data_IF_921622966131
#
_entry.id   IF_921622966131
#
_cell.length_a   1.000
_cell.length_b   1.000
_cell.length_c   1.000
_cell.angle_alpha   90.00
_cell.angle_beta   90.00
_cell.angle_gamma   90.00
#
_symmetry.space_group_name_H-M   'P 1'
#
loop_
_entity.id
_entity.type
_entity.pdbx_description
1 polymer ?
#
# COMPACT_ATOMS: atom_id res chain seq x y z
N UNK A 1 -11.42 -1.24 -36.24
CA UNK A 1 -12.79 -0.85 -35.77
C UNK A 1 -13.89 -1.53 -34.54
N UNK A 2 -13.82 -1.40 -33.54
CA UNK A 2 -14.33 -1.51 -32.33
C UNK A 2 -15.52 -2.38 -32.09
N UNK A 3 -15.65 -3.61 -31.36
CA UNK A 3 -17.13 -4.62 -31.63
C UNK A 3 -17.64 -3.89 -30.86
N UNK A 4 -19.43 -3.91 -31.08
CA UNK A 4 -19.77 -3.06 -30.63
C UNK A 4 -20.17 -3.42 -29.47
N UNK A 5 -21.17 -2.52 -28.02
CA UNK A 5 -21.15 -2.46 -27.24
C UNK A 5 -22.42 -4.10 -27.02
N UNK A 6 -22.91 -4.08 -27.88
CA UNK A 6 -24.25 -4.65 -27.40
C UNK A 6 -23.62 -6.14 -28.22
N UNK A 7 -22.83 -6.05 -28.78
CA UNK A 7 -22.20 -8.10 -29.09
C UNK A 7 -21.06 -8.26 -28.01
N UNK A 8 -20.82 -7.47 -27.45
CA UNK A 8 -19.99 -8.12 -25.81
C UNK A 8 -20.67 -8.11 -24.94
N UNK A 9 -21.75 -7.88 -24.56
CA UNK A 9 -23.40 -8.37 -23.28
C UNK A 9 -23.59 -9.69 -23.94
N UNK A 10 -24.05 -9.98 -25.21
CA UNK A 10 -23.67 -11.25 -25.36
C UNK A 10 -23.38 -12.37 -25.40
N UNK A 11 -21.47 -11.75 -25.58
CA UNK A 11 -20.66 -13.40 -25.54
C UNK A 11 -19.83 -13.05 -24.90
N UNK A 12 -19.63 -12.32 -23.37
CA UNK A 12 -19.03 -12.00 -22.33
C UNK A 12 -19.80 -12.02 -21.19
N UNK A 13 -19.61 -13.37 -20.65
CA UNK A 13 -20.36 -13.25 -19.49
C UNK A 13 -19.16 -13.05 -18.16
N UNK A 14 -19.40 -12.01 -17.11
CA UNK A 14 -18.69 -11.38 -15.63
C UNK A 14 -18.84 -12.97 -14.75
N UNK A 15 -17.99 -13.80 -14.66
CA UNK A 15 -17.99 -14.34 -13.88
C UNK A 15 -17.16 -13.87 -12.76
N UNK A 16 -16.39 -12.83 -12.89
CA UNK A 16 -15.31 -12.48 -12.10
C UNK A 16 -13.92 -12.87 -12.03
N UNK A 17 -13.02 -12.75 -11.29
CA UNK A 17 -11.63 -13.38 -10.86
C UNK A 17 -11.99 -14.51 -10.07
N UNK A 18 -11.81 -16.11 -10.19
CA UNK A 18 -11.55 -16.94 -9.06
C UNK A 18 -10.09 -16.52 -8.42
N UNK A 19 -9.38 -16.02 -9.10
CA UNK A 19 -7.86 -15.69 -8.23
C UNK A 19 -8.58 -14.60 -7.06
N UNK A 20 -9.13 -13.83 -7.83
CA UNK A 20 -9.34 -12.84 -6.49
C UNK A 20 -10.13 -13.12 -5.37
N UNK A 21 -11.21 -13.87 -5.93
CA UNK A 21 -12.00 -14.27 -4.91
C UNK A 21 -11.53 -15.47 -3.99
N UNK A 22 -10.25 -16.20 -3.98
CA UNK A 22 -9.54 -17.16 -3.18
C UNK A 22 -8.81 -16.15 -2.58
N UNK A 23 -8.00 -14.98 -3.04
CA UNK A 23 -7.64 -14.37 -2.05
C UNK A 23 -7.97 -13.30 -1.44
N UNK A 24 -9.50 -12.88 -1.41
CA UNK A 24 -10.18 -11.91 -0.63
C UNK A 24 -11.00 -13.22 0.57
N UNK A 25 -11.02 -14.54 0.62
CA UNK A 25 -11.93 -15.56 1.10
C UNK A 25 -10.71 -16.03 1.89
N UNK A 26 -9.34 -16.20 1.56
CA UNK A 26 -8.50 -16.44 2.80
C UNK A 26 -8.22 -16.15 3.59
N UNK A 27 -8.48 -16.72 5.31
CA UNK A 27 -7.96 -16.12 6.16
C UNK A 27 -6.96 -16.39 6.46
N UNK A 28 -6.22 -15.53 7.46
CA UNK A 28 -4.95 -15.57 8.26
C UNK A 28 -4.83 -17.08 9.10
N UNK A 29 -3.93 -17.85 8.73
CA UNK A 29 -3.72 -18.79 9.56
C UNK A 29 -2.43 -19.54 9.70
N UNK A 30 -1.70 -18.21 10.75
CA UNK A 30 -0.58 -18.44 11.47
C UNK A 30 -0.03 -19.97 11.98
N UNK A 31 -0.72 -20.61 12.51
CA UNK A 31 -0.92 -21.76 13.11
C UNK A 31 -0.48 -22.62 11.44
N UNK A 32 -0.78 -23.07 10.99
CA UNK A 32 -0.34 -23.27 9.33
C UNK A 32 1.29 -23.05 8.98
N UNK A 33 1.53 -22.21 9.28
CA UNK A 33 3.06 -21.60 8.58
C UNK A 33 4.01 -22.79 9.58
N UNK A 34 5.24 -22.64 8.92
CA UNK A 34 6.16 -23.17 9.37
C UNK A 34 6.76 -22.76 10.77
N UNK A 35 7.44 -23.85 11.53
CA UNK A 35 7.38 -23.03 13.23
C UNK A 35 8.56 -21.86 12.67
N UNK A 36 9.77 -21.94 12.41
CA UNK A 36 10.78 -21.07 12.16
C UNK A 36 9.69 -19.55 11.58
N UNK A 37 9.11 -19.92 10.60
CA UNK A 37 8.06 -18.30 10.15
C UNK A 37 7.54 -17.87 11.28
N UNK A 38 6.74 -18.63 12.22
CA UNK A 38 6.40 -18.45 13.21
C UNK A 38 6.81 -17.26 14.00
N UNK A 39 8.17 -17.95 14.02
CA UNK A 39 8.81 -17.12 14.99
C UNK A 39 9.31 -15.90 14.58
N UNK A 40 9.46 -16.09 13.32
CA UNK A 40 9.64 -14.42 12.81
C UNK A 40 8.48 -13.18 13.23
N UNK A 41 7.20 -14.20 13.07
CA UNK A 41 5.99 -13.09 13.16
C UNK A 41 5.56 -12.55 14.60
N UNK A 42 6.32 -13.25 15.38
CA UNK A 42 5.77 -13.13 16.55
C UNK A 42 7.02 -12.21 17.60
N UNK A 43 6.96 -11.23 18.63
CA UNK A 43 7.64 -10.43 19.00
C UNK A 43 7.98 -11.70 20.43
N UNK A 44 9.09 -11.60 21.36
CA UNK A 44 9.62 -12.25 22.46
C UNK A 44 8.02 -12.20 23.60
N UNK A 45 7.16 -11.05 23.45
CA UNK A 45 6.29 -10.34 24.43
C UNK A 45 4.95 -11.23 24.29
N UNK A 46 5.07 -12.18 22.88
CA UNK A 46 4.03 -12.79 22.40
C UNK A 46 3.10 -11.78 21.44
N UNK A 47 3.49 -10.64 20.94
CA UNK A 47 2.40 -9.57 20.48
C UNK A 47 3.19 -9.98 18.81
N UNK A 48 1.93 -10.30 17.99
CA UNK A 48 2.28 -10.03 16.75
C UNK A 48 3.18 -9.08 15.59
N UNK A 49 4.02 -9.40 15.15
CA UNK A 49 4.51 -7.98 14.21
C UNK A 49 3.66 -7.23 13.40
N UNK A 50 3.72 -6.42 12.59
CA UNK A 50 3.15 -6.18 11.64
C UNK A 50 3.95 -6.25 10.31
N UNK A 51 3.42 -7.37 9.36
CA UNK A 51 3.98 -8.50 8.49
C UNK A 51 3.82 -7.43 7.52
N UNK A 52 5.15 -7.06 6.38
CA UNK A 52 5.34 -6.49 4.81
C UNK A 52 5.19 -7.47 4.25
N UNK A 53 4.94 -7.94 3.36
CA UNK A 53 4.97 -8.58 1.72
C UNK A 53 6.17 -7.86 0.98
N UNK A 54 7.12 -8.51 0.71
CA UNK A 54 8.21 -7.62 -0.08
C UNK A 54 7.98 -8.84 -1.25
N UNK A 55 8.03 -8.03 -2.93
CA UNK A 55 7.86 -8.39 -3.67
C UNK A 55 9.15 -8.16 -4.47
N UNK A 56 9.72 -8.87 -5.66
CA UNK A 56 11.02 -8.66 -6.61
C UNK A 56 10.13 -9.09 -8.40
N UNK A 57 10.19 -7.78 -8.86
CA UNK A 57 9.90 -8.23 -10.42
C UNK A 57 11.18 -8.55 -11.20
N UNK A 58 10.55 -9.45 -12.35
CA UNK A 58 11.78 -9.90 -13.37
C UNK A 58 11.92 -8.05 -14.26
N UNK A 59 10.53 -7.94 -13.87
CA UNK A 59 10.87 -6.32 -15.10
C UNK A 59 11.58 -5.20 -14.44
N UNK A 60 11.62 -5.26 -12.80
CA UNK A 60 12.52 -3.85 -12.28
C UNK A 60 13.81 -4.37 -12.32
N UNK A 61 14.14 -5.50 -11.93
CA UNK A 61 15.42 -5.87 -12.05
C UNK A 61 16.30 -5.63 -13.90
N UNK A 62 15.57 -6.12 -15.05
CA UNK A 62 15.77 -5.92 -16.10
C UNK A 62 16.10 -4.35 -16.59
N UNK A 63 15.47 -3.37 -15.98
CA UNK A 63 14.60 -1.65 -16.36
C UNK A 63 15.67 -1.13 -15.14
N UNK A 64 15.65 -1.49 -13.87
CA UNK A 64 16.18 -0.43 -13.09
C UNK A 64 18.08 -1.04 -12.30
N UNK A 65 19.19 0.34 -12.95
CA UNK A 65 20.28 -0.37 -12.44
C UNK A 65 20.77 -0.43 -10.84
N UNK A 66 19.89 0.15 -10.53
CA UNK A 66 20.28 0.55 -8.62
C UNK A 66 19.08 -0.68 -7.75
N UNK A 67 19.15 -1.88 -8.57
CA UNK A 67 17.82 -2.38 -8.03
C UNK A 67 18.34 -3.61 -6.82
N UNK A 68 19.59 -4.00 -7.17
CA UNK A 68 20.50 -4.73 -6.10
C UNK A 68 20.96 -3.50 -4.91
N UNK A 69 21.27 -2.52 -5.32
CA UNK A 69 21.59 -1.98 -3.98
C UNK A 69 20.02 -1.42 -2.81
N UNK A 70 18.63 -0.91 -3.77
CA UNK A 70 17.40 -1.07 -3.18
C UNK A 70 17.17 -2.12 -2.66
N UNK A 71 17.82 -3.50 -3.13
CA UNK A 71 17.17 -4.70 -2.05
C UNK A 71 18.15 -4.84 -0.79
N UNK A 72 19.42 -4.49 -1.04
CA UNK A 72 20.16 -4.39 0.06
C UNK A 72 19.68 -3.22 1.33
N UNK A 73 19.18 -2.39 1.16
CA UNK A 73 18.77 -1.24 1.66
C UNK A 73 17.53 -1.29 2.42
N UNK A 74 16.37 -2.13 1.43
CA UNK A 74 15.18 -2.60 2.66
C UNK A 74 15.72 -3.70 3.41
N UNK A 75 16.33 -4.95 3.04
CA UNK A 75 16.82 -5.76 4.27
C UNK A 75 17.44 -4.73 5.47
N UNK A 76 18.42 -4.25 5.03
CA UNK A 76 18.84 -3.49 5.81
C UNK A 76 18.15 -2.59 7.24
N UNK A 77 16.83 -2.10 6.43
CA UNK A 77 15.77 -1.25 6.89
C UNK A 77 15.24 -1.81 7.91
N UNK A 78 14.56 -3.21 7.16
CA UNK A 78 13.97 -4.09 7.84
C UNK A 78 14.25 -5.11 9.35
N UNK A 79 15.74 -5.32 9.60
CA UNK A 79 16.38 -5.97 10.10
C UNK A 79 16.86 -5.61 11.74
N UNK A 80 16.50 -4.09 11.76
CA UNK A 80 16.68 -3.19 12.70
C UNK A 80 14.95 -3.16 13.34
N UNK A 81 14.14 -3.81 13.09
CA UNK A 81 12.59 -3.15 13.42
C UNK A 81 12.10 -4.65 13.97
N UNK A 82 12.26 -4.09 15.75
CA UNK A 82 11.34 -5.05 15.89
C UNK A 82 9.97 -5.12 16.44
N UNK A 83 9.25 -4.29 15.41
CA UNK A 83 7.73 -3.88 15.41
C UNK A 83 7.18 -4.45 14.19
N UNK A 84 7.83 -4.68 12.87
CA UNK A 84 7.93 -5.51 11.67
C UNK A 84 8.75 -6.24 11.22
N UNK A 85 8.09 -7.50 10.61
CA UNK A 85 8.71 -8.43 10.15
C UNK A 85 8.32 -8.31 8.45
N UNK A 86 9.02 -8.57 7.74
CA UNK A 86 8.93 -8.34 6.27
C UNK A 86 9.23 -10.28 5.55
N UNK A 87 8.37 -10.52 4.65
CA UNK A 87 8.21 -11.67 4.05
C UNK A 87 8.25 -11.63 2.67
N UNK A 88 9.71 -12.19 2.14
CA UNK A 88 10.14 -11.59 1.12
C UNK A 88 10.11 -12.95 0.06
N UNK A 89 9.12 -12.28 -0.93
CA UNK A 89 8.62 -13.21 -1.94
C UNK A 89 9.52 -13.02 -3.25
N UNK A 90 10.51 -13.43 -3.34
CA UNK A 90 11.18 -13.13 -5.08
C UNK A 90 10.11 -13.95 -6.07
N UNK A 91 10.50 -13.12 -7.19
CA UNK A 91 9.62 -14.15 -8.46
C UNK A 91 10.36 -15.65 -8.25
N UNK A 92 9.41 -16.29 -9.03
CA UNK A 92 10.40 -17.33 -9.34
C UNK A 92 11.37 -17.78 -10.85
N UNK A 93 11.47 -16.34 -11.38
CA UNK A 93 12.20 -16.63 -12.54
C UNK A 93 13.56 -15.63 -11.95
N UNK A 94 13.53 -15.08 -10.76
CA UNK A 94 13.78 -13.87 -10.59
C UNK A 94 15.62 -14.00 -10.66
N UNK A 95 15.91 -15.08 -9.83
CA UNK A 95 17.36 -15.75 -9.69
C UNK A 95 17.92 -16.35 -11.41
N UNK A 96 17.14 -16.80 -12.40
CA UNK A 96 17.15 -17.65 -12.97
C UNK A 96 17.41 -16.31 -14.42
N UNK A 97 17.03 -15.44 -14.16
CA UNK A 97 16.71 -14.01 -15.33
C UNK A 97 18.52 -13.58 -14.57
N UNK A 98 18.45 -13.55 -13.25
CA UNK A 98 20.18 -12.44 -12.71
C UNK A 98 21.08 -13.67 -13.64
N UNK A 99 21.11 -14.93 -13.89
CA UNK A 99 22.19 -15.74 -14.17
C UNK A 99 22.33 -15.68 -15.99
N UNK A 100 21.31 -15.17 -16.06
CA UNK A 100 21.19 -15.14 -18.14
C UNK A 100 21.77 -13.60 -18.46
N UNK A 101 20.52 -12.76 -17.50
CA UNK A 101 20.50 -11.40 -18.23
C UNK A 101 21.59 -10.66 -17.41
N UNK A 102 21.78 -10.80 -16.20
CA UNK A 102 22.83 -10.00 -15.04
C UNK A 102 23.77 -10.93 -14.64
N UNK A 103 24.50 -11.96 -15.02
CA UNK A 103 25.27 -12.77 -14.16
C UNK A 103 26.21 -11.44 -13.12
N UNK A 104 26.23 -10.34 -13.96
CA UNK A 104 27.25 -9.51 -12.55
C UNK A 104 26.85 -9.65 -11.13
N UNK A 105 25.72 -9.35 -11.36
CA UNK A 105 24.51 -9.53 -9.75
C UNK A 105 24.23 -10.59 -9.09
N UNK A 106 24.51 -11.87 -9.64
CA UNK A 106 24.21 -12.91 -9.08
C UNK A 106 24.58 -13.45 -7.87
N UNK A 107 25.95 -13.29 -7.75
CA UNK A 107 26.42 -13.25 -6.74
C UNK A 107 25.88 -12.68 -5.37
N UNK A 108 26.12 -11.43 -5.35
CA UNK A 108 25.51 -10.27 -4.63
C UNK A 108 24.23 -10.60 -3.99
N UNK A 109 22.93 -11.45 -5.27
CA UNK A 109 22.01 -11.67 -4.67
C UNK A 109 21.41 -12.58 -3.76
N UNK A 110 22.04 -14.07 -4.43
CA UNK A 110 22.57 -14.96 -3.94
C UNK A 110 23.47 -15.11 -2.01
N UNK A 111 23.98 -14.28 -1.74
CA UNK A 111 24.78 -13.56 -0.47
C UNK A 111 23.76 -12.80 0.49
N UNK A 112 23.02 -11.94 -0.48
CA UNK A 112 21.93 -11.34 0.78
C UNK A 112 20.47 -12.14 0.76
N UNK A 113 20.55 -13.08 0.37
CA UNK A 113 19.31 -13.95 0.40
C UNK A 113 19.69 -14.70 1.63
N UNK A 114 21.05 -15.70 1.44
CA UNK A 114 21.77 -16.66 2.30
C UNK A 114 21.68 -15.68 3.66
N UNK A 115 21.81 -14.49 3.65
CA UNK A 115 22.12 -14.03 5.27
C UNK A 115 21.09 -13.57 5.65
N UNK A 116 19.78 -12.91 4.41
CA UNK A 116 18.90 -13.19 5.25
C UNK A 116 18.08 -14.30 5.76
N UNK A 117 18.56 -15.29 5.25
CA UNK A 117 17.57 -16.81 5.68
C UNK A 117 18.42 -16.65 6.91
N UNK A 118 19.75 -16.78 7.09
CA UNK A 118 20.60 -17.42 7.80
C UNK A 118 20.22 -16.60 9.59
N UNK A 119 20.05 -15.00 9.18
CA UNK A 119 19.88 -14.28 10.17
C UNK A 119 18.32 -14.76 10.94
N UNK A 120 17.33 -15.19 10.36
CA UNK A 120 16.08 -15.53 10.28
C UNK A 120 15.22 -13.87 11.46
N UNK A 121 15.40 -13.48 10.95
CA UNK A 121 14.67 -11.99 11.31
C UNK A 121 13.33 -11.75 10.22
N UNK A 122 13.08 -12.36 9.48
CA UNK A 122 12.25 -12.46 8.13
C UNK A 122 12.24 -13.36 7.72
N UNK A 123 11.20 -13.84 6.84
CA UNK A 123 10.23 -15.23 5.85
C UNK A 123 10.86 -15.03 4.57
N UNK A 124 11.91 -15.54 4.05
CA UNK A 124 12.02 -15.97 2.74
C UNK A 124 11.07 -17.26 2.47
N UNK A 125 10.43 -16.94 1.27
CA UNK A 125 9.06 -17.52 0.74
C UNK A 125 9.94 -17.95 -0.82
N UNK A 126 10.00 -18.99 -1.11
CA UNK A 126 10.14 -19.71 -2.53
C UNK A 126 9.53 -20.42 -3.14
N UNK A 127 8.02 -20.22 -2.62
CA UNK A 127 6.90 -20.96 -3.35
C UNK A 127 5.89 -21.34 -2.41
N UNK A 128 5.67 -20.46 -1.36
CA UNK A 128 4.49 -21.28 -0.38
C UNK A 128 2.96 -20.93 -1.28
N UNK A 129 2.24 -21.23 -0.59
CA UNK A 129 0.72 -20.57 -1.10
C UNK A 129 0.53 -19.46 -0.88
N UNK A 130 0.20 -19.07 -2.26
CA UNK A 130 0.38 -17.20 -2.05
C UNK A 130 -1.07 -16.97 -1.74
N UNK A 131 -2.02 -17.35 -1.48
CA UNK A 131 -3.24 -16.93 -0.93
C UNK A 131 -3.25 -16.76 0.83
N UNK A 132 -2.56 -17.73 1.14
CA UNK A 132 -2.00 -17.92 2.69
C UNK A 132 -1.08 -16.64 2.70
N UNK A 133 -0.43 -16.54 2.32
CA UNK A 133 1.12 -15.72 2.43
C UNK A 133 0.55 -13.96 2.52
N UNK A 134 -0.81 -14.21 1.32
CA UNK A 134 -1.24 -12.64 1.70
C UNK A 134 -2.22 -12.73 2.61
N UNK A 135 -3.01 -13.43 3.04
CA UNK A 135 -3.66 -13.34 4.31
C UNK A 135 -2.81 -13.13 5.10
N UNK A 136 -1.45 -13.44 5.13
CA UNK A 136 -0.65 -13.58 6.62
C UNK A 136 -0.35 -12.02 7.05
N UNK A 137 0.58 -11.56 5.48
CA UNK A 137 0.89 -9.88 5.65
C UNK A 137 -0.23 -9.19 5.52
N UNK A 138 0.28 -7.96 6.54
CA UNK A 138 -0.82 -6.83 6.74
C UNK A 138 -0.95 -5.36 4.83
N UNK A 139 0.13 -5.20 4.95
CA UNK A 139 0.77 -4.75 3.56
C UNK A 139 1.65 -5.47 2.52
N UNK A 140 1.61 -4.81 1.58
CA UNK A 140 2.52 -4.66 -0.24
C UNK A 140 3.39 -3.88 0.22
N UNK A 141 4.57 -4.02 0.04
CA UNK A 141 5.86 -3.43 -0.55
C UNK A 141 6.85 -3.64 -1.67
N UNK A 142 6.98 -3.68 -2.82
CA UNK A 142 7.56 -4.11 -3.88
C UNK A 142 7.16 -3.19 -5.07
N UNK A 143 7.95 -4.23 -6.44
CA UNK A 143 7.44 -3.79 -7.51
C UNK A 143 5.73 -3.68 -8.07
N UNK A 144 5.67 -2.89 -9.26
CA UNK A 144 4.15 -3.32 -9.76
C UNK A 144 4.11 -5.15 -10.05
N UNK A 145 2.90 -5.46 -9.49
CA UNK A 145 3.14 -6.99 -10.14
C UNK A 145 1.14 -7.37 -10.38
N UNK A 146 0.89 -8.47 -10.47
CA UNK A 146 0.19 -9.29 -10.40
C UNK A 146 -0.09 -9.36 -8.71
N UNK A 147 0.73 -9.59 -8.25
CA UNK A 147 0.67 -9.61 -6.32
C UNK A 147 -0.15 -8.54 -5.81
N UNK A 148 0.84 -7.73 -6.28
CA UNK A 148 0.19 -6.40 -5.48
C UNK A 148 -0.64 -5.94 -6.02
N UNK A 149 -1.49 -6.60 -7.17
CA UNK A 149 -3.20 -6.33 -7.57
C UNK A 149 -3.90 -6.97 -6.64
N UNK A 150 -3.26 -8.33 -6.63
CA UNK A 150 -3.92 -9.34 -5.50
C UNK A 150 -4.50 -8.98 -3.67
N UNK A 151 -3.40 -8.03 -3.59
CA UNK A 151 -2.97 -7.32 -2.26
C UNK A 151 -4.17 -5.99 -2.41
N UNK A 152 -4.03 -5.30 -3.11
CA UNK A 152 -4.95 -4.28 -3.65
C UNK A 152 -6.35 -4.74 -3.47
N UNK A 153 -6.92 -5.95 -4.25
CA UNK A 153 -8.10 -6.44 -4.11
C UNK A 153 -9.12 -6.79 -2.69
N UNK A 154 -7.74 -7.36 -1.68
CA UNK A 154 -8.22 -7.59 -0.45
C UNK A 154 -8.21 -6.47 0.53
N UNK A 155 -8.20 -5.15 -0.33
CA UNK A 155 -8.37 -4.01 0.60
C UNK A 155 -7.09 -3.48 1.50
N UNK A 156 -5.81 -4.37 1.42
CA UNK A 156 -4.50 -3.96 2.14
C UNK A 156 -3.75 -3.06 1.73
N UNK A 157 -2.98 -2.54 2.44
CA UNK A 157 -2.39 -1.06 1.53
C UNK A 157 -1.50 -1.58 0.92
N UNK A 158 -0.99 -1.16 -0.39
CA UNK A 158 -0.26 -1.49 -1.51
C UNK A 158 0.95 -0.30 -1.91
N UNK A 159 1.95 -0.79 -1.45
CA UNK A 159 3.78 0.65 -1.72
C UNK A 159 4.04 -0.03 -2.95
N UNK A 160 4.01 0.96 -3.72
CA UNK A 160 5.13 0.57 -4.78
C UNK A 160 6.70 1.20 -4.29
N UNK A 161 8.05 0.36 -4.32
CA UNK A 161 9.06 0.88 -4.33
C UNK A 161 9.43 1.29 -5.10
N UNK A 162 10.51 2.64 -5.10
CA UNK A 162 11.24 3.08 -6.36
C UNK A 162 12.49 2.92 -6.40
N UNK A 163 12.97 1.91 -7.41
CA UNK A 163 14.08 1.20 -7.31
C UNK A 163 15.41 2.09 -7.52
N UNK A 164 15.13 3.67 -8.25
CA UNK A 164 16.45 4.90 -8.13
C UNK A 164 16.70 4.95 -6.15
N UNK A 165 17.68 3.96 -6.55
CA UNK A 165 18.62 4.67 -4.64
C UNK A 165 19.29 5.98 -4.87
N UNK A 166 18.33 6.56 -4.37
CA UNK A 166 18.53 8.31 -4.52
C UNK A 166 19.21 8.80 -3.35
N UNK A 167 20.63 9.58 -3.40
CA UNK A 167 21.76 9.80 -2.22
C UNK A 167 20.53 10.23 -1.10
N UNK A 168 20.64 9.65 0.23
CA UNK A 168 20.68 9.56 1.98
C UNK A 168 18.84 10.99 2.04
N UNK A 169 18.61 11.59 1.02
CA UNK A 169 17.07 12.72 1.03
C UNK A 169 16.22 11.50 0.91
N UNK A 170 15.90 11.23 1.65
CA UNK A 170 14.35 10.25 1.68
C UNK A 170 13.38 11.17 1.20
N UNK A 171 13.32 11.73 -0.32
CA UNK A 171 12.00 12.02 -0.66
C UNK A 171 11.44 10.98 -1.17
N UNK A 172 10.68 10.12 -0.13
CA UNK A 172 9.69 9.35 -0.74
C UNK A 172 9.14 10.15 -1.63
N UNK A 173 8.93 9.79 -3.40
CA UNK A 173 7.65 10.46 -3.47
C UNK A 173 6.47 10.51 -3.04
N UNK A 174 5.88 11.20 -1.86
CA UNK A 174 4.94 11.07 -1.64
C UNK A 174 4.12 12.21 -2.94
N UNK A 175 2.65 11.40 -3.20
CA UNK A 175 2.38 12.35 -3.66
C UNK A 175 1.66 12.75 -2.91
N UNK A 176 0.92 13.93 -2.03
CA UNK A 176 0.11 13.95 -1.16
C UNK A 176 -0.88 14.67 -2.38
N UNK A 177 -2.31 13.58 -2.13
CA UNK A 177 -3.49 13.64 -3.29
C UNK A 177 -3.94 15.20 -2.04
N UNK A 178 -4.28 15.11 -0.94
CA UNK A 178 -4.73 16.03 0.10
C UNK A 178 -3.73 16.29 1.04
N UNK A 179 -3.57 17.33 1.48
CA UNK A 179 -2.80 18.20 2.45
C UNK A 179 -3.38 19.09 3.90
N UNK A 180 -2.98 18.84 5.04
CA UNK A 180 -3.11 20.55 5.66
C UNK A 180 -1.95 20.58 6.65
N UNK A 181 -1.47 21.30 6.70
CA UNK A 181 -0.08 22.11 7.05
C UNK A 181 0.27 22.91 8.09
N UNK A 182 0.94 22.82 9.13
CA UNK A 182 0.99 24.37 10.05
C UNK A 182 2.55 24.25 10.44
N UNK A 183 3.12 24.78 11.31
CA UNK A 183 4.66 25.02 11.15
C UNK A 183 5.04 24.03 11.72
N UNK A 184 4.29 23.06 12.91
CA UNK A 184 4.71 21.99 13.54
C UNK A 184 4.91 20.58 12.55
N UNK A 185 3.46 20.41 12.12
CA UNK A 185 3.00 19.28 11.75
C UNK A 185 2.32 19.16 10.11
N UNK A 186 2.82 17.96 8.99
CA UNK A 186 1.25 17.98 8.10
C UNK A 186 0.53 16.74 8.05
N UNK A 187 -0.26 16.60 7.55
CA UNK A 187 -1.43 15.78 7.98
C UNK A 187 -1.48 15.61 6.19
N UNK A 188 -1.45 14.22 5.40
CA UNK A 188 -2.15 14.04 4.11
C UNK A 188 -2.26 12.68 4.02
N UNK A 189 -3.42 12.79 2.90
CA UNK A 189 -3.71 11.48 2.06
C UNK A 189 -2.67 11.06 0.66
N UNK A 190 -2.34 10.15 0.57
CA UNK A 190 -1.25 9.89 -0.31
C UNK A 190 -2.20 9.67 -1.50
N UNK A 191 -2.26 10.24 -2.89
CA UNK A 191 -2.94 10.28 -3.97
C UNK A 191 -3.32 9.09 -4.75
N UNK A 192 -2.54 7.85 -4.27
CA UNK A 192 -2.45 6.53 -4.77
C UNK A 192 -2.68 5.18 -4.15
N UNK A 193 -2.60 5.60 -2.80
CA UNK A 193 -2.82 4.49 -1.37
C UNK A 193 -4.28 5.42 -0.64
N UNK A 194 -5.00 4.51 -0.06
CA UNK A 194 -6.15 4.61 0.85
C UNK A 194 -5.74 4.99 2.30
N UNK A 195 -4.41 5.84 2.68
CA UNK A 195 -3.71 5.77 3.34
C UNK A 195 -3.98 7.54 4.22
N UNK A 196 -3.63 7.58 5.22
CA UNK A 196 -3.79 8.91 5.80
C UNK A 196 -2.05 8.67 6.64
N UNK A 197 -1.25 9.84 6.44
CA UNK A 197 -0.15 10.01 7.12
C UNK A 197 -0.10 11.31 7.56
N UNK A 198 0.93 11.30 8.99
CA UNK A 198 1.47 12.33 9.76
C UNK A 198 2.61 12.17 9.98
N UNK A 199 2.84 13.44 9.45
CA UNK A 199 4.71 13.97 9.55
C UNK A 199 4.88 15.07 10.69
N UNK A 200 5.94 15.04 11.38
CA UNK A 200 5.91 15.91 12.42
C UNK A 200 7.19 15.94 12.11
N UNK A 201 7.39 17.54 12.17
CA UNK A 201 8.27 18.47 11.57
C UNK A 201 9.62 18.53 12.67
N UNK A 202 9.05 18.78 13.80
CA UNK A 202 10.19 18.79 14.81
C UNK A 202 11.05 17.96 14.75
N UNK A 203 10.62 16.40 15.00
CA UNK A 203 11.30 15.07 15.42
C UNK A 203 11.49 14.30 14.08
N UNK A 204 11.39 15.31 13.09
CA UNK A 204 11.66 14.75 11.44
C UNK A 204 10.74 13.42 11.18
N UNK A 205 9.54 12.72 11.49
CA UNK A 205 8.89 11.65 11.87
C UNK A 205 7.10 11.48 10.87
N UNK A 206 8.15 10.73 10.14
CA UNK A 206 6.50 10.04 9.51
C UNK A 206 5.73 8.85 9.92
N UNK A 207 4.51 9.25 10.27
CA UNK A 207 3.51 8.29 10.71
C UNK A 207 2.86 7.83 9.97
N UNK A 208 2.44 6.66 9.62
CA UNK A 208 1.35 5.97 8.84
C UNK A 208 0.30 6.12 9.85
N UNK A 209 -0.86 6.73 9.58
CA UNK A 209 -2.08 6.66 10.75
C UNK A 209 -2.70 5.30 10.58
N UNK A 210 -3.11 5.33 8.78
CA UNK A 210 -3.57 3.94 8.90
C UNK A 210 -4.89 4.13 7.58
N UNK A 211 -5.68 2.92 7.60
CA UNK A 211 -6.32 2.72 6.25
C UNK A 211 -7.73 3.77 6.58
N UNK A 212 -8.39 4.33 5.39
CA UNK A 212 -9.47 5.29 5.84
C UNK A 212 -10.15 4.43 5.36
N UNK A 213 -11.34 4.18 6.28
CA UNK A 213 -12.53 3.05 6.69
C UNK A 213 -13.58 3.70 4.76
N UNK A 214 -13.89 2.57 4.67
CA UNK A 214 -15.40 2.88 3.47
C UNK A 214 -14.95 2.94 1.89
N UNK A 215 -13.66 3.12 1.94
CA UNK A 215 -13.40 3.36 0.69
C UNK A 215 -12.51 2.62 0.07
N UNK A 216 -12.80 1.94 -1.69
CA UNK A 216 -12.15 1.23 -1.76
C UNK A 216 -10.91 1.91 -2.55
N UNK A 217 -9.81 1.56 -3.01
CA UNK A 217 -8.71 1.45 -3.73
C UNK A 217 -8.76 1.81 -5.26
N UNK A 218 -8.96 3.06 -5.54
CA UNK A 218 -8.93 3.70 -6.91
C UNK A 218 -8.19 4.51 -7.98
N UNK A 219 -8.20 4.14 -9.23
CA UNK A 219 -7.10 4.53 -9.51
C UNK A 219 -6.39 6.24 -9.57
N UNK A 220 -7.39 6.88 -9.25
CA UNK A 220 -7.12 8.41 -9.09
C UNK A 220 -7.09 8.95 -7.80
N UNK A 221 -7.19 10.06 -7.50
CA UNK A 221 -7.53 10.87 -5.73
C UNK A 221 -8.32 10.55 -5.47
N UNK A 222 -8.66 9.98 -4.25
CA UNK A 222 -10.26 9.75 -3.27
C UNK A 222 -10.16 10.77 -3.10
N UNK A 223 -9.23 11.66 -2.53
CA UNK A 223 -9.41 12.72 -1.46
C UNK A 223 -8.98 13.82 -2.05
N UNK A 224 -9.26 15.30 -2.34
CA UNK A 224 -8.29 16.46 -2.54
C UNK A 224 -7.86 17.70 -1.98
N UNK A 225 -8.77 17.75 -0.65
CA UNK A 225 -8.49 18.51 0.49
C UNK A 225 -8.47 17.83 2.03
N UNK A 226 -7.73 18.41 2.61
CA UNK A 226 -7.62 18.07 3.95
C UNK A 226 -8.08 19.64 4.67
N UNK A 227 -8.55 19.27 5.12
CA UNK A 227 -9.18 20.51 6.69
C UNK A 227 -8.96 20.04 7.88
N UNK A 228 -8.33 21.08 9.08
CA UNK A 228 -8.38 20.87 10.00
C UNK A 228 -9.43 21.80 11.26
N UNK A 229 -10.08 21.20 11.98
CA UNK A 229 -10.93 21.90 12.50
C UNK A 229 -10.15 21.25 14.29
N UNK A 230 -9.53 22.24 14.92
CA UNK A 230 -9.31 21.67 16.01
C UNK A 230 -8.72 20.21 16.36
N UNK A 231 -8.76 19.51 16.69
CA UNK A 231 -9.11 17.85 17.15
C UNK A 231 -9.21 17.00 16.14
N UNK A 232 -9.72 17.58 14.92
CA UNK A 232 -10.13 16.75 13.72
C UNK A 232 -10.20 17.16 12.48
N UNK A 233 -9.72 16.08 11.50
CA UNK A 233 -9.06 16.09 9.95
C UNK A 233 -10.26 15.66 9.57
N UNK A 234 -10.58 16.56 8.38
CA UNK A 234 -12.02 16.34 7.22
C UNK A 234 -11.53 16.17 6.31
N UNK A 235 -11.68 14.99 5.74
CA UNK A 235 -11.22 14.41 4.71
C UNK A 235 -12.26 14.91 3.40
N UNK A 236 -11.61 15.67 2.38
CA UNK A 236 -13.03 15.98 1.95
C UNK A 236 -12.85 15.29 0.22
N UNK A 237 -13.55 14.17 0.17
CA UNK A 237 -14.20 13.17 -1.00
C UNK A 237 -13.96 14.27 -2.70
N UNK A 238 -12.88 13.72 -3.06
CA UNK A 238 -12.84 13.58 -5.01
C UNK A 238 -13.41 12.73 -5.81
N UNK A 239 -12.81 11.70 -5.62
CA UNK A 239 -13.76 10.29 -5.95
C UNK A 239 -13.80 9.22 -4.81
N UNK A 240 -13.56 9.59 -3.75
CA UNK A 240 -14.17 9.07 -2.76
C UNK A 240 -15.73 9.31 -2.57
N UNK A 241 -16.29 8.12 -1.49
CA UNK A 241 -18.04 7.99 -1.57
C UNK A 241 -18.01 8.54 -0.33
N UNK A 242 -17.04 8.98 0.44
CA UNK A 242 -17.54 9.10 2.08
C UNK A 242 -16.27 10.53 2.39
N UNK A 243 -17.50 11.27 2.77
CA UNK A 243 -16.51 12.78 3.58
C UNK A 243 -15.57 11.70 5.23
N UNK A 244 -14.55 11.84 4.83
CA UNK A 244 -13.79 10.86 6.14
C UNK A 244 -13.69 11.70 6.91
N UNK A 245 -13.66 11.42 8.43
CA UNK A 245 -12.92 12.23 9.48
C UNK A 245 -12.34 12.00 10.64
N UNK A 246 -11.15 12.20 10.83
CA UNK A 246 -10.05 11.60 11.64
C UNK A 246 -10.28 12.19 13.06
N UNK A 247 -10.26 11.84 13.97
CA UNK A 247 -10.36 12.43 15.71
C UNK A 247 -8.88 12.21 15.87
N UNK A 248 -7.85 13.33 16.25
CA UNK A 248 -6.49 13.32 16.33
C UNK A 248 -6.70 12.87 17.72
N UNK A 249 -7.25 13.09 18.78
CA UNK A 249 -7.77 12.65 20.02
C UNK A 249 -7.34 11.19 20.54
N UNK A 250 -8.65 10.82 19.72
CA UNK A 250 -9.26 9.13 19.95
C UNK A 250 -8.38 8.37 18.92
N UNK A 251 -7.38 8.58 17.88
CA UNK A 251 -7.20 7.63 17.07
C UNK A 251 -8.12 6.76 16.31
N UNK A 252 -8.91 7.81 15.78
CA UNK A 252 -10.20 7.15 15.16
C UNK A 252 -10.78 7.83 14.13
N UNK A 253 -11.41 7.20 12.97
CA UNK A 253 -11.92 7.71 12.00
C UNK A 253 -13.40 7.16 11.86
N UNK A 254 -14.50 8.30 11.47
CA UNK A 254 -15.78 8.16 11.35
C UNK A 254 -15.63 8.77 9.53
N UNK A 255 -17.15 8.20 9.12
CA UNK A 255 -17.26 8.25 7.92
C UNK A 255 -18.67 8.71 7.87
N UNK A 256 -18.87 9.69 7.28
CA UNK A 256 -19.78 10.47 6.55
C UNK A 256 -20.20 10.02 5.41
N UNK A 257 -21.41 8.92 4.76
CA UNK A 257 -21.72 8.75 3.35
C UNK A 257 -22.50 9.83 2.53
N UNK A 258 -21.72 10.48 1.15
CA UNK A 258 -22.25 11.37 0.55
C UNK A 258 -22.84 11.02 -0.49
N UNK A 259 -22.05 9.68 -1.25
CA UNK A 259 -22.94 9.35 -2.50
C UNK A 259 -23.79 7.58 -1.93
N UNK A 260 -24.58 7.46 -2.49
CA UNK A 260 -24.80 6.23 -2.85
C UNK A 260 -23.83 4.83 -3.88
N UNK A 261 -23.87 3.46 -3.20
CA UNK A 261 -22.89 2.58 -3.46
C UNK A 261 -23.50 2.13 -4.96
N UNK A 262 -24.42 2.04 -6.20
CA UNK A 262 -24.69 2.07 -7.19
C UNK A 262 -24.46 3.17 -8.13
N UNK A 263 -23.88 4.17 -7.37
CA UNK A 263 -23.50 5.32 -8.39
C UNK A 263 -21.98 5.09 -8.43
N UNK A 264 -21.55 4.53 -9.80
CA UNK A 264 -19.83 4.22 -10.09
C UNK A 264 -19.70 5.50 -10.36
N UNK A 265 -18.08 5.92 -10.10
CA UNK A 265 -17.78 7.20 -9.77
C UNK A 265 -17.11 7.65 -10.91
N UNK A 266 -18.14 8.15 -11.72
CA UNK A 266 -17.59 8.63 -13.30
C UNK A 266 -17.16 10.59 -12.98
N UNK A 267 -17.34 10.65 -12.20
CA UNK A 267 -17.40 12.69 -11.76
C UNK A 267 -16.73 12.47 -10.08
N UNK A 268 -15.77 13.60 -10.15
CA UNK A 268 -15.21 13.94 -8.98
C UNK A 268 -16.54 14.92 -8.37
N UNK A 269 -16.17 15.11 -6.62
CA UNK A 269 -17.64 15.34 -5.89
C UNK A 269 -17.02 16.90 -5.64
N UNK A 270 -15.90 17.20 -5.08
CA UNK A 270 -15.84 18.11 -4.50
C UNK A 270 -14.14 18.61 -5.06
N UNK A 271 -13.87 20.14 -5.29
CA UNK A 271 -12.57 20.34 -5.88
C UNK A 271 -11.68 20.37 -4.47
N UNK A 272 -12.31 21.42 -3.52
CA UNK A 272 -11.54 22.08 -2.00
C UNK A 272 -12.77 22.13 -1.15
N UNK A 273 -12.05 21.75 0.00
CA UNK A 273 -12.46 22.32 1.26
C UNK A 273 -11.92 23.32 2.19
N UNK A 274 -12.39 24.07 2.42
CA UNK A 274 -12.49 25.14 3.73
C UNK A 274 -13.29 25.92 4.96
N UNK A 275 -13.05 25.82 5.84
CA UNK A 275 -13.29 26.38 6.87
C UNK A 275 -13.53 27.94 7.34
N UNK A 276 -14.92 27.88 7.64
CA UNK A 276 -15.66 29.69 8.28
C UNK A 276 -15.80 29.22 9.88
N UNK A 277 -15.29 29.51 10.35
CA UNK A 277 -16.15 29.16 12.20
C UNK A 277 -16.62 28.06 12.22
N UNK A 278 -17.21 27.64 12.40
CA UNK A 278 -17.81 26.15 13.03
C UNK A 278 -18.49 25.20 11.38
N UNK A 279 -18.30 26.11 10.25
CA UNK A 279 -18.59 25.37 9.65
C UNK A 279 -17.77 24.95 8.33
N UNK A 280 -17.46 23.47 8.09
CA UNK A 280 -17.42 23.37 6.60
C UNK A 280 -17.61 23.20 5.42
N UNK A 281 -16.96 24.27 4.59
CA UNK A 281 -17.84 23.95 3.23
C UNK A 281 -17.14 23.58 2.61
N UNK A 282 -17.81 22.79 1.34
CA UNK A 282 -17.20 21.87 0.30
C UNK A 282 -17.16 22.60 -1.19
N UNK A 283 -16.32 22.98 -1.92
CA UNK A 283 -16.83 23.65 -3.31
C UNK A 283 -17.13 22.28 -4.07
N UNK A 284 -18.23 21.88 -4.73
CA UNK A 284 -18.70 21.23 -6.36
C UNK A 284 -17.12 21.00 -6.82
N UNK A 285 -17.07 20.00 -7.51
CA UNK A 285 -16.27 19.91 -8.74
C UNK A 285 -17.32 20.34 -10.41
N UNK A 286 -18.46 20.39 -10.03
CA UNK A 286 -19.41 20.45 -11.19
C UNK A 286 -20.36 21.53 -10.88
N UNK A 287 -20.70 22.64 -11.50
CA UNK A 287 -21.85 23.07 -11.45
C UNK A 287 -22.87 22.79 -12.18
N UNK A 288 -24.10 22.54 -12.09
CA UNK A 288 -25.48 22.29 -12.41
C UNK A 288 -25.81 23.84 -12.97
N UNK A 289 -25.88 23.91 -14.02
CA UNK A 289 -26.18 24.99 -14.61
C UNK A 289 -27.81 24.79 -15.04
#
# INVERSE_FOLDING_TARGET
KGVPTEQWEEKVQNFGSPKIERARSTKRQDSSLPEKWRECLYRPDGARKKTVFYSLSVEALLTQPDMMQKIEEVLQYFRNRKDLALWLRPHPLYEQTLEVMRPQFLRKYRELLASYEEEGWGILDSGYDLDLAIASCDCYYGDYSSVAQLFWETGKPVLYQDSLVREKKCKIPCWPGAFWEDEKEVWFVHGKVNLLFHYDKQMDRLSCIGKIPGELAFKGDLFRSVVRVEDRLYLVPYFARNLAIYHIDKDQFESVQIRDAEHFIEQPLFLKGFQRGNVLYCMPAWYNS
#
